data_IF_875709205165
#
_entry.id   IF_875709205165
#
_cell.length_a   1.000
_cell.length_b   1.000
_cell.length_c   1.000
_cell.angle_alpha   90.00
_cell.angle_beta   90.00
_cell.angle_gamma   90.00
#
_symmetry.space_group_name_H-M   'P 1'
#
loop_
_entity.id
_entity.type
_entity.pdbx_description
1 polymer ?
#
# COMPACT_ATOMS: atom_id res chain seq x y z
N UNK A 1 -5.17 -3.21 5.39
CA UNK A 1 -4.03 -3.12 4.45
C UNK A 1 -2.68 -3.23 5.22
N UNK A 2 -1.68 -2.42 4.85
CA UNK A 2 -0.36 -2.43 5.47
C UNK A 2 0.15 -1.00 5.65
N UNK A 3 1.32 -0.86 6.29
CA UNK A 3 1.94 0.44 6.53
C UNK A 3 3.43 0.39 6.27
N UNK A 4 3.87 1.25 5.37
CA UNK A 4 5.27 1.31 4.98
C UNK A 4 5.42 1.57 3.50
N UNK A 5 4.58 0.89 2.68
CA UNK A 5 4.59 1.03 1.21
C UNK A 5 5.97 0.74 0.61
N UNK A 6 6.16 -0.52 0.18
CA UNK A 6 7.43 -0.95 -0.42
C UNK A 6 7.53 -0.48 -1.88
N UNK A 7 6.76 -1.14 -2.75
CA UNK A 7 6.73 -0.82 -4.18
C UNK A 7 5.29 -0.43 -4.58
N UNK A 8 4.63 -1.28 -5.39
CA UNK A 8 3.25 -1.05 -5.81
C UNK A 8 2.50 -2.37 -5.91
N UNK A 9 1.52 -2.55 -5.03
CA UNK A 9 0.72 -3.76 -4.98
C UNK A 9 -0.76 -3.48 -5.18
N UNK A 10 -1.28 -2.54 -4.37
CA UNK A 10 -2.71 -2.18 -4.40
C UNK A 10 -2.98 -0.86 -3.66
N UNK A 11 -4.23 -0.40 -3.73
CA UNK A 11 -4.65 0.82 -3.05
C UNK A 11 -5.92 0.55 -2.25
N UNK A 12 -5.80 0.59 -0.92
CA UNK A 12 -6.92 0.30 -0.04
C UNK A 12 -7.82 1.53 0.24
N UNK A 13 -7.33 2.46 1.08
CA UNK A 13 -8.10 3.65 1.44
C UNK A 13 -7.36 4.93 1.05
N UNK A 14 -6.24 5.16 1.73
CA UNK A 14 -5.40 6.34 1.48
C UNK A 14 -4.48 6.13 0.29
N UNK A 15 -4.24 4.85 -0.03
CA UNK A 15 -3.40 4.50 -1.15
C UNK A 15 -2.09 3.85 -0.73
N UNK A 16 -2.10 3.16 0.41
CA UNK A 16 -0.91 2.49 0.93
C UNK A 16 -1.25 1.11 1.47
N UNK A 17 -0.52 0.12 0.96
CA UNK A 17 -0.67 -1.28 1.36
C UNK A 17 0.72 -1.93 1.50
N UNK A 18 0.83 -3.23 1.19
CA UNK A 18 2.08 -3.99 1.26
C UNK A 18 3.16 -3.42 0.33
N UNK A 19 2.73 -2.61 -0.64
CA UNK A 19 3.62 -2.00 -1.63
C UNK A 19 3.10 -0.61 -2.03
N UNK A 20 2.15 -0.57 -2.98
CA UNK A 20 1.54 0.70 -3.45
C UNK A 20 0.78 1.41 -2.33
#
# INVERSE_FOLDING_TARGET
>A
YETGCKRCCYLDEYGCIRCC
#
